data_IF_208512575535
#
_entry.id   IF_208512575535
#
_cell.length_a   1.000
_cell.length_b   1.000
_cell.length_c   1.000
_cell.angle_alpha   90.00
_cell.angle_beta   90.00
_cell.angle_gamma   90.00
#
_symmetry.space_group_name_H-M   'P 1'
#
loop_
_entity.id
_entity.type
_entity.pdbx_description
1 polymer ?
#
# COMPACT_ATOMS: atom_id res chain seq x y z
N UNK A 1 13.97 -4.72 19.49
CA UNK A 1 12.78 -4.07 19.06
C UNK A 1 12.36 -2.84 19.04
N UNK A 2 12.08 -2.45 18.06
CA UNK A 2 11.43 -0.86 18.10
C UNK A 2 10.19 -0.19 18.82
N UNK A 3 10.30 0.84 19.55
CA UNK A 3 9.29 1.14 20.14
C UNK A 3 8.54 2.76 19.80
N UNK A 4 7.65 2.44 20.00
CA UNK A 4 6.98 4.22 19.73
C UNK A 4 6.35 4.83 21.13
N UNK A 5 6.58 6.15 21.21
CA UNK A 5 6.25 6.67 22.23
C UNK A 5 4.88 7.35 21.55
N UNK A 6 4.01 7.75 21.69
CA UNK A 6 2.74 9.14 21.36
C UNK A 6 2.78 9.90 22.72
N UNK A 7 3.01 11.26 22.57
CA UNK A 7 2.62 12.08 24.18
C UNK A 7 1.58 13.12 23.31
N UNK A 8 1.18 13.74 24.35
CA UNK A 8 0.25 14.44 24.25
C UNK A 8 -1.23 14.34 23.12
N UNK A 9 -1.61 12.65 24.49
CA UNK A 9 -2.91 12.18 23.17
C UNK A 9 -4.12 12.93 23.96
N UNK A 10 -5.14 13.83 23.25
CA UNK A 10 -6.13 13.79 23.56
C UNK A 10 -6.61 12.82 24.45
N UNK A 11 -7.48 13.37 25.94
CA UNK A 11 -8.35 12.34 26.20
C UNK A 11 -9.50 10.94 25.63
N UNK A 12 -10.10 12.32 24.97
CA UNK A 12 -11.31 11.89 24.19
C UNK A 12 -10.87 10.54 23.13
N UNK A 13 -9.43 11.14 22.53
CA UNK A 13 -8.79 10.11 21.53
C UNK A 13 -8.48 8.65 22.00
N UNK A 14 -7.46 8.70 22.78
CA UNK A 14 -7.33 8.19 24.01
C UNK A 14 -8.36 7.21 24.33
N UNK A 15 -9.52 7.69 25.09
CA UNK A 15 -10.66 6.65 24.79
C UNK A 15 -11.69 5.97 24.02
N UNK A 16 -11.90 6.94 22.78
CA UNK A 16 -11.87 6.13 21.50
C UNK A 16 -11.22 5.06 21.14
N UNK A 17 -9.50 5.41 21.20
CA UNK A 17 -8.44 4.01 20.53
C UNK A 17 -8.93 2.98 21.54
N UNK A 18 -9.08 2.77 23.18
CA UNK A 18 -9.43 2.28 24.33
C UNK A 18 -10.22 1.11 23.72
N UNK A 19 -11.69 2.00 23.44
CA UNK A 19 -13.29 0.93 23.10
C UNK A 19 -12.80 0.91 21.91
N UNK A 20 -11.96 0.91 20.78
CA UNK A 20 -12.17 0.02 19.33
C UNK A 20 -10.78 -0.95 19.80
N UNK A 21 -10.10 -0.76 20.71
CA UNK A 21 -9.10 -2.02 20.99
C UNK A 21 -9.98 -3.35 21.63
N UNK A 22 -11.02 -2.51 22.52
CA UNK A 22 -12.17 -3.80 23.42
C UNK A 22 -12.97 -4.13 22.30
N UNK A 23 -13.72 -3.47 21.22
CA UNK A 23 -14.68 -3.99 20.32
C UNK A 23 -14.02 -5.47 19.48
N UNK A 24 -12.03 -4.81 19.40
CA UNK A 24 -11.67 -6.06 18.26
C UNK A 24 -11.34 -6.77 19.17
N UNK A 25 -11.67 -6.95 20.75
CA UNK A 25 -10.85 -8.40 21.40
C UNK A 25 -8.96 -8.41 21.50
N UNK A 26 -8.69 -6.73 21.69
CA UNK A 26 -7.31 -6.61 21.12
C UNK A 26 -7.11 -5.78 22.53
N UNK A 27 -5.83 -6.21 22.91
CA UNK A 27 -4.95 -4.82 23.93
C UNK A 27 -4.65 -3.51 23.12
N UNK A 28 -5.01 -2.57 23.61
CA UNK A 28 -4.65 -1.16 23.00
C UNK A 28 -3.04 -1.24 22.53
N UNK A 29 -2.16 -1.87 22.84
CA UNK A 29 -0.68 -1.80 22.13
C UNK A 29 -1.19 -2.70 21.35
N UNK A 30 -2.16 -4.08 21.14
CA UNK A 30 -1.88 -4.85 19.97
C UNK A 30 -2.54 -4.13 18.68
N UNK A 31 -3.77 -3.10 18.93
CA UNK A 31 -4.56 -2.61 18.39
C UNK A 31 -3.60 -1.44 17.85
N UNK A 32 -3.18 -0.43 18.40
CA UNK A 32 -2.16 0.35 17.66
C UNK A 32 -0.97 -0.05 17.04
N UNK A 33 -0.47 -1.47 17.47
CA UNK A 33 0.44 -2.03 16.25
C UNK A 33 0.12 -2.35 14.68
N UNK A 34 -1.47 -2.86 15.26
CA UNK A 34 -1.54 -3.14 13.70
C UNK A 34 -1.97 -1.41 12.88
N UNK A 35 -2.75 -1.24 13.82
CA UNK A 35 -3.11 0.03 13.30
C UNK A 35 -1.79 0.59 12.58
N UNK A 36 -0.99 0.90 12.76
CA UNK A 36 0.39 1.24 12.78
C UNK A 36 1.10 0.37 11.41
N UNK A 37 0.86 -0.43 11.31
CA UNK A 37 1.15 -1.53 10.33
C UNK A 37 0.22 -1.41 8.89
N UNK A 38 -1.35 -1.12 9.07
CA UNK A 38 -1.33 -0.44 8.15
C UNK A 38 -1.46 0.57 7.68
N UNK A 39 -0.73 1.74 8.29
CA UNK A 39 -0.57 2.98 7.56
C UNK A 39 0.49 2.91 7.29
N UNK A 40 1.68 1.75 7.47
CA UNK A 40 3.20 1.75 6.72
C UNK A 40 2.89 1.22 5.60
N UNK A 41 2.11 -0.09 5.55
CA UNK A 41 1.19 -0.72 4.30
C UNK A 41 1.10 0.01 3.10
N UNK A 42 0.29 1.19 3.42
CA UNK A 42 -0.96 2.03 2.72
C UNK A 42 0.40 2.92 1.78
N UNK A 43 0.81 2.82 0.73
CA UNK A 43 1.50 3.50 -0.19
C UNK A 43 1.21 4.92 -0.18
N UNK A 44 1.95 6.03 0.10
CA UNK A 44 1.17 7.38 -0.88
C UNK A 44 0.77 7.76 -2.14
N UNK A 45 0.01 8.76 -2.42
CA UNK A 45 -0.06 9.41 -3.76
C UNK A 45 1.31 9.13 -4.49
N UNK A 46 2.70 10.03 -3.78
CA UNK A 46 3.69 10.29 -3.67
C UNK A 46 3.95 8.75 -4.08
N UNK A 47 3.90 7.82 -3.50
CA UNK A 47 4.73 6.53 -3.46
C UNK A 47 4.66 5.93 -4.88
N UNK A 48 3.04 5.65 -5.14
CA UNK A 48 2.15 5.30 -6.79
C UNK A 48 2.77 5.95 -7.83
N UNK A 49 3.06 7.43 -7.66
CA UNK A 49 3.77 8.20 -8.62
C UNK A 49 5.18 7.54 -8.96
N UNK A 50 5.67 7.79 -8.37
CA UNK A 50 7.28 7.47 -8.09
C UNK A 50 7.29 5.83 -8.48
N UNK A 51 6.53 5.69 -8.55
CA UNK A 51 6.71 3.88 -8.85
C UNK A 51 6.17 3.86 -10.46
N UNK A 52 5.22 4.55 -11.03
CA UNK A 52 5.07 4.72 -12.10
C UNK A 52 5.75 5.19 -13.06
N UNK A 53 6.72 6.17 -12.59
CA UNK A 53 7.93 7.02 -13.10
C UNK A 53 9.10 5.98 -13.36
N UNK A 54 9.19 5.05 -12.52
CA UNK A 54 10.28 4.08 -12.33
C UNK A 54 10.05 2.47 -13.03
N UNK A 55 9.04 2.24 -13.40
CA UNK A 55 8.18 1.50 -14.12
C UNK A 55 8.99 1.99 -15.49
N UNK A 56 9.46 0.56 -15.58
CA UNK A 56 10.06 0.74 -17.20
C UNK A 56 8.98 0.69 -18.68
N UNK A 57 8.89 1.06 -18.87
CA UNK A 57 7.27 1.61 -20.07
C UNK A 57 8.34 0.88 -20.94
N UNK A 58 7.43 -0.39 -21.52
CA UNK A 58 8.52 -0.86 -22.99
C UNK A 58 7.88 -0.20 -23.97
N UNK A 59 9.17 0.29 -25.24
CA UNK A 59 8.68 0.75 -26.82
C UNK A 59 8.05 -0.48 -27.40
N UNK A 60 6.39 -0.28 -27.55
CA UNK A 60 6.67 -1.29 -28.64
C UNK A 60 5.91 -0.76 -29.81
N UNK A 61 6.74 -0.28 -30.80
CA UNK A 61 6.01 0.31 -32.12
C UNK A 61 4.63 -0.87 -32.46
N UNK A 62 3.93 0.01 -33.41
CA UNK A 62 3.05 -0.61 -34.44
C UNK A 62 3.23 -1.09 -35.21
N UNK A 63 4.66 -0.91 -35.48
CA UNK A 63 5.10 -2.23 -36.74
C UNK A 63 5.27 -3.17 -36.17
N UNK A 64 5.93 -3.57 -35.12
CA UNK A 64 6.64 -4.93 -34.22
C UNK A 64 5.20 -5.09 -33.62
N UNK A 65 4.32 -4.44 -33.65
CA UNK A 65 2.66 -5.43 -32.87
C UNK A 65 2.28 -5.86 -34.42
N UNK A 66 2.16 -5.89 -35.38
CA UNK A 66 1.97 -5.74 -36.58
C UNK A 66 2.62 -6.97 -37.00
N UNK A 67 3.83 -6.84 -37.18
CA UNK A 67 4.49 -8.32 -37.86
C UNK A 67 4.36 -9.35 -36.60
N UNK A 68 4.53 -9.18 -35.11
CA UNK A 68 3.76 -10.15 -34.69
C UNK A 68 2.59 -11.27 -34.28
N UNK A 69 2.15 -10.39 -34.63
CA UNK A 69 0.57 -11.12 -35.35
C UNK A 69 0.63 -11.45 -36.72
N UNK A 70 0.77 -11.07 -37.62
CA UNK A 70 0.90 -11.64 -38.75
C UNK A 70 1.82 -13.37 -38.75
N UNK A 71 3.31 -12.82 -37.96
CA UNK A 71 3.95 -13.96 -37.91
C UNK A 71 2.95 -15.58 -37.24
N UNK A 72 2.32 -14.95 -36.05
CA UNK A 72 1.20 -15.96 -35.27
C UNK A 72 -0.01 -16.24 -36.90
N UNK A 73 -0.66 -15.49 -37.46
CA UNK A 73 -1.28 -15.80 -38.70
C UNK A 73 -0.83 -16.83 -39.29
N UNK A 74 0.57 -16.91 -39.48
CA UNK A 74 1.35 -17.86 -40.73
C UNK A 74 1.84 -19.21 -39.94
N UNK A 75 1.50 -18.92 -38.62
CA UNK A 75 1.97 -20.48 -37.95
C UNK A 75 0.25 -21.44 -38.17
N UNK A 76 -0.58 -20.84 -38.00
CA UNK A 76 -2.06 -21.72 -38.28
C UNK A 76 -2.43 -21.87 -39.57
#
# INVERSE_FOLDING_TARGET
MPNVQVRDVPDAVHAALVRRAEEAGQSLQQFLTSQLAEIAATPTVQDVLDRIQRRATGTLSARDAIEALDEERARR
#
